data_IF_985008562724
#
_entry.id   IF_985008562724
#
_cell.length_a   1.000
_cell.length_b   1.000
_cell.length_c   1.000
_cell.angle_alpha   90.00
_cell.angle_beta   90.00
_cell.angle_gamma   90.00
#
_symmetry.space_group_name_H-M   'P 1'
#
loop_
_entity.id
_entity.type
_entity.pdbx_description
1 polymer ?
#
# COMPACT_ATOMS: atom_id res chain seq x y z
N UNK A 1 -3.23 -35.12 -5.00
CA UNK A 1 -3.71 -33.44 -6.14
C UNK A 1 -4.17 -32.37 -4.57
N UNK A 2 -3.10 -32.37 -3.99
CA UNK A 2 -3.34 -31.51 -2.85
C UNK A 2 -3.41 -29.99 -2.98
N UNK A 3 -5.17 -29.75 -2.70
CA UNK A 3 -5.99 -28.49 -3.17
C UNK A 3 -5.17 -27.35 -1.77
N UNK A 4 -4.60 -26.62 -1.70
CA UNK A 4 -4.14 -25.73 -1.06
C UNK A 4 -5.31 -24.36 -0.89
N UNK A 5 -5.91 -24.93 -0.08
CA UNK A 5 -7.09 -23.95 0.23
C UNK A 5 -6.60 -22.88 0.82
N UNK A 6 -6.58 -21.47 -0.18
CA UNK A 6 -5.73 -20.13 0.17
C UNK A 6 -6.25 -19.89 1.39
N UNK A 7 -5.44 -19.29 2.27
CA UNK A 7 -6.13 -18.95 3.27
C UNK A 7 -6.99 -18.23 3.52
N UNK A 8 -8.28 -17.80 3.69
CA UNK A 8 -9.72 -17.16 3.91
C UNK A 8 -9.24 -16.03 4.13
N UNK A 9 -9.31 -14.91 3.12
CA UNK A 9 -8.68 -13.13 3.69
C UNK A 9 -9.51 -12.73 4.65
N UNK A 10 -8.55 -11.88 5.29
CA UNK A 10 -9.27 -11.59 7.03
C UNK A 10 -10.30 -10.55 6.12
N UNK A 11 -11.03 -10.09 7.59
CA UNK A 11 -12.03 -8.72 7.08
C UNK A 11 -11.60 -7.98 6.81
N UNK A 12 -10.54 -7.44 7.63
CA UNK A 12 -9.51 -6.51 6.84
C UNK A 12 -9.37 -6.02 5.56
N UNK A 13 -8.60 -7.24 4.55
CA UNK A 13 -8.04 -7.45 3.72
C UNK A 13 -9.46 -7.58 2.39
N UNK A 14 -10.45 -7.96 3.18
CA UNK A 14 -11.81 -7.53 2.65
C UNK A 14 -12.56 -6.46 2.53
N UNK A 15 -12.06 -5.30 3.51
CA UNK A 15 -12.33 -4.15 3.23
C UNK A 15 -11.12 -3.02 2.23
N UNK A 16 -10.25 -3.76 2.34
CA UNK A 16 -9.08 -3.40 1.66
C UNK A 16 -9.62 -3.52 0.06
N UNK A 17 -9.61 -4.40 0.03
CA UNK A 17 -10.17 -4.80 -1.83
C UNK A 17 -11.38 -3.96 -2.21
N UNK A 18 -12.51 -3.79 -1.38
CA UNK A 18 -13.39 -3.21 -1.34
C UNK A 18 -13.24 -1.56 -1.80
N UNK A 19 -12.21 -1.14 -0.97
CA UNK A 19 -11.78 0.48 -1.03
C UNK A 19 -10.65 0.31 -1.63
N UNK A 20 -10.21 -0.11 -2.96
CA UNK A 20 -9.36 0.06 -3.46
C UNK A 20 -9.12 1.51 -4.42
N UNK A 21 -9.88 2.53 -4.26
CA UNK A 21 -9.11 3.72 -4.42
C UNK A 21 -9.16 4.26 -3.24
N UNK A 22 -8.66 3.90 -2.08
CA UNK A 22 -7.95 4.61 -1.13
C UNK A 22 -6.81 3.51 -0.33
N UNK A 23 -6.33 3.00 -1.82
CA UNK A 23 -5.09 2.75 -1.60
C UNK A 23 -3.94 3.92 -2.79
N UNK A 24 -3.29 4.10 -1.75
CA UNK A 24 -2.08 5.23 -2.50
C UNK A 24 -1.25 4.94 -2.90
N UNK A 25 -0.51 4.61 -4.48
CA UNK A 25 1.00 4.37 -4.43
C UNK A 25 1.99 5.38 -4.33
N UNK A 26 3.08 5.58 -3.42
CA UNK A 26 4.04 6.75 -3.47
C UNK A 26 5.66 5.97 -3.87
N UNK A 27 6.18 7.10 -4.49
CA UNK A 27 7.88 6.72 -4.47
C UNK A 27 8.44 7.72 -4.17
N UNK A 28 8.93 7.64 -3.14
CA UNK A 28 9.95 8.32 -1.67
C UNK A 28 11.25 7.47 -1.37
N UNK A 29 11.93 8.47 -0.93
CA UNK A 29 12.79 7.83 -0.21
C UNK A 29 13.37 7.67 1.13
N UNK A 30 13.53 6.71 1.69
CA UNK A 30 13.57 5.95 2.67
C UNK A 30 14.32 6.86 4.08
N UNK A 31 14.54 7.00 5.20
CA UNK A 31 15.24 7.62 6.04
C UNK A 31 17.05 7.28 5.49
N UNK A 32 17.04 6.24 5.33
CA UNK A 32 18.59 5.70 4.30
C UNK A 32 18.87 6.71 3.34
N UNK A 33 17.94 7.21 2.34
CA UNK A 33 17.86 8.06 0.94
C UNK A 33 17.80 6.86 0.04
N UNK A 34 16.97 5.55 0.08
CA UNK A 34 16.79 4.61 -0.76
C UNK A 34 15.47 4.67 -1.13
N UNK A 35 15.16 5.09 -2.75
CA UNK A 35 14.22 4.77 -3.31
C UNK A 35 13.18 3.56 -3.20
N UNK A 36 12.11 3.84 -2.19
CA UNK A 36 10.99 2.97 -2.56
C UNK A 36 9.82 3.60 -2.62
N UNK A 37 8.96 2.14 -3.31
CA UNK A 37 7.46 2.20 -3.61
C UNK A 37 6.61 2.22 -2.21
N UNK A 38 5.88 2.81 -1.62
CA UNK A 38 5.05 2.62 -0.82
C UNK A 38 3.67 2.62 -1.30
N UNK A 39 2.65 1.49 -0.88
CA UNK A 39 1.49 1.14 -0.88
C UNK A 39 0.76 1.47 0.03
N UNK A 40 -0.30 2.60 0.66
CA UNK A 40 -0.60 2.90 1.43
C UNK A 40 -2.03 2.57 1.60
N UNK A 41 -2.89 1.70 2.40
CA UNK A 41 -4.23 2.40 2.73
C UNK A 41 -4.98 3.17 3.65
N UNK A 42 -5.47 4.21 3.35
CA UNK A 42 -5.80 5.13 3.93
C UNK A 42 -7.08 5.38 4.16
N UNK A 43 -7.77 5.40 5.42
CA UNK A 43 -9.22 5.82 5.45
C UNK A 43 -10.13 6.67 5.08
N UNK A 44 -10.99 7.03 4.50
CA UNK A 44 -11.62 8.02 3.75
C UNK A 44 -11.48 9.45 5.05
N UNK A 45 -11.84 9.37 6.08
CA UNK A 45 -11.53 10.57 6.94
C UNK A 45 -10.11 11.01 7.37
N UNK A 46 -9.18 10.55 6.76
CA UNK A 46 -7.48 10.80 6.82
C UNK A 46 -6.95 10.78 5.73
N UNK A 47 -7.71 10.82 4.49
CA UNK A 47 -7.35 11.16 2.96
C UNK A 47 -6.73 12.05 2.89
N UNK A 48 -7.65 13.30 2.91
CA UNK A 48 -6.98 14.91 2.81
C UNK A 48 -6.28 15.22 3.32
N UNK A 49 -6.23 14.30 4.94
CA UNK A 49 -4.57 15.12 5.48
C UNK A 49 -3.33 14.15 5.19
N UNK A 50 -3.32 13.19 4.29
CA UNK A 50 -2.66 12.17 4.07
C UNK A 50 -1.57 12.85 2.81
N UNK A 51 -2.80 13.50 2.20
CA UNK A 51 -3.04 14.11 0.53
C UNK A 51 -1.77 15.35 1.14
N UNK A 52 -2.01 15.98 2.20
CA UNK A 52 -1.48 17.01 2.42
C UNK A 52 0.15 16.96 2.77
N UNK A 53 0.05 15.62 3.88
CA UNK A 53 1.59 14.86 4.37
C UNK A 53 2.37 15.10 3.55
N UNK A 54 1.85 14.41 2.11
CA UNK A 54 3.22 13.91 0.82
C UNK A 54 3.11 14.88 -0.43
N UNK A 55 2.38 16.02 0.29
CA UNK A 55 3.12 17.40 -1.26
C UNK A 55 3.86 18.10 0.00
N UNK A 56 4.59 17.90 0.94
CA UNK A 56 5.00 18.10 1.36
C UNK A 56 6.22 17.98 1.60
N UNK A 57 8.03 19.12 1.77
CA UNK A 57 9.32 18.56 1.44
C UNK A 57 10.06 17.93 2.50
N UNK A 58 9.07 17.26 3.72
CA UNK A 58 9.57 16.73 4.92
C UNK A 58 9.34 15.23 5.01
N UNK A 59 9.69 14.71 6.18
CA UNK A 59 9.69 13.22 6.35
C UNK A 59 8.65 13.37 6.81
N UNK A 60 7.43 12.53 5.97
CA UNK A 60 5.79 12.11 6.57
C UNK A 60 6.40 10.54 7.22
N UNK A 61 5.59 10.13 8.13
CA UNK A 61 5.07 9.23 8.64
C UNK A 61 4.21 8.41 8.42
N UNK A 62 4.30 7.58 7.32
CA UNK A 62 3.07 7.23 6.84
C UNK A 62 1.75 6.34 7.65
N UNK A 63 2.23 5.90 8.46
CA UNK A 63 1.29 5.43 9.88
C UNK A 63 0.55 5.93 10.47
N UNK A 64 1.12 7.41 10.63
CA UNK A 64 0.06 8.18 11.03
C UNK A 64 -1.38 8.31 10.53
N UNK A 65 -0.90 8.21 9.17
CA UNK A 65 -2.29 8.14 8.16
C UNK A 65 -3.15 7.35 7.96
N UNK A 66 -2.39 6.27 7.65
CA UNK A 66 -2.83 4.64 7.09
C UNK A 66 -2.02 3.70 7.43
N UNK A 67 -2.63 2.27 7.08
CA UNK A 67 -1.81 1.12 6.95
C UNK A 67 -0.87 1.20 5.54
N UNK A 68 0.75 1.09 5.60
CA UNK A 68 1.21 0.09 4.56
C UNK A 68 1.34 -1.44 4.23
N UNK A 69 0.13 -1.40 3.50
CA UNK A 69 0.07 -2.31 3.06
C UNK A 69 1.39 -3.51 2.08
N UNK A 70 1.58 -2.69 1.38
CA UNK A 70 3.05 -3.31 0.67
C UNK A 70 4.29 -2.26 0.38
N UNK A 71 5.32 -2.64 -0.11
CA UNK A 71 6.11 -1.52 -0.27
C UNK A 71 7.69 -2.74 -0.84
N UNK A 72 8.43 -1.50 -1.65
CA UNK A 72 9.55 -2.19 -2.30
C UNK A 72 10.76 -1.34 -2.49
N UNK A 73 12.00 -1.76 -2.69
CA UNK A 73 12.89 -1.01 -3.40
C UNK A 73 13.10 -1.48 -4.63
N UNK A 74 13.09 0.18 -5.61
CA UNK A 74 13.19 0.12 -7.16
C UNK A 74 12.45 1.05 -7.78
N UNK A 75 12.96 1.80 -9.10
CA UNK A 75 12.87 2.01 -10.21
C UNK A 75 11.00 2.08 -10.22
N UNK A 76 10.52 0.66 -10.24
CA UNK A 76 9.23 0.45 -10.58
C UNK A 76 8.69 -0.45 -9.38
N UNK A 77 7.83 -0.81 -8.81
CA UNK A 77 7.21 -1.62 -8.42
C UNK A 77 7.28 -3.29 -8.75
N UNK A 78 8.22 -4.20 -7.59
CA UNK A 78 8.43 -5.07 -8.60
C UNK A 78 7.25 -6.40 -8.28
N UNK A 79 7.21 -7.19 -9.25
CA UNK A 79 6.37 -8.44 -9.56
C UNK A 79 5.60 -9.10 -8.58
N UNK A 80 6.48 -9.44 -7.58
CA UNK A 80 6.47 -10.04 -6.20
C UNK A 80 4.89 -9.08 -5.63
N UNK A 81 5.50 -7.66 -5.83
CA UNK A 81 4.55 -6.87 -4.89
C UNK A 81 3.11 -6.32 -5.81
N UNK A 82 3.16 -6.43 -7.00
CA UNK A 82 2.12 -6.00 -7.86
C UNK A 82 1.21 -7.79 -7.60
N UNK A 83 1.71 -8.72 -7.71
CA UNK A 83 0.98 -10.07 -7.76
C UNK A 83 0.41 -10.04 -6.15
N UNK A 84 1.18 -9.81 -5.13
CA UNK A 84 0.67 -9.78 -3.82
C UNK A 84 -0.95 -8.55 -3.49
N UNK A 85 -0.62 -7.51 -4.27
CA UNK A 85 -1.74 -6.97 -3.98
C UNK A 85 -2.73 -7.11 -5.06
N UNK A 86 -2.74 -7.78 -6.29
CA UNK A 86 -3.53 -8.19 -7.35
C UNK A 86 -4.46 -9.48 -6.26
N UNK A 87 -3.66 -9.88 -5.78
CA UNK A 87 -3.59 -11.45 -5.16
C UNK A 87 -4.87 -10.90 -3.94
N UNK A 88 -4.61 -10.20 -2.98
CA UNK A 88 -4.95 -10.34 -1.49
C UNK A 88 -6.05 -8.77 -1.35
N UNK A 89 -5.60 -8.07 -2.17
CA UNK A 89 -6.41 -6.70 -2.71
C UNK A 89 -7.37 -6.24 -3.69
N UNK A 90 -7.34 -7.38 -4.91
CA UNK A 90 -7.66 -6.70 -6.36
C UNK A 90 -7.21 -5.38 -6.51
N UNK A 91 -5.87 -5.03 -6.38
CA UNK A 91 -5.38 -3.79 -6.58
C UNK A 91 -4.45 -3.72 -7.85
N UNK A 92 -4.65 -3.14 -8.84
CA UNK A 92 -3.77 -3.50 -9.93
C UNK A 92 -2.82 -2.22 -10.30
N UNK A 93 -1.35 -2.45 -10.62
CA UNK A 93 -0.51 -1.30 -10.63
C UNK A 93 0.60 -1.20 -11.28
#
# INVERSE_FOLDING_TARGET
MSTTDKPKRSFMDREIARSGHLIHKLKAKDTTGRWAYYFVYVQASKERLFLRAIEGDGTVDLEKYGKVIASCYGEEPTQEVKEFLREKYDFNV
#
